data_IF_098512389853
#
_entry.id   IF_098512389853
#
_cell.length_a   1.000
_cell.length_b   1.000
_cell.length_c   1.000
_cell.angle_alpha   90.00
_cell.angle_beta   90.00
_cell.angle_gamma   90.00
#
_symmetry.space_group_name_H-M   'P 1'
#
loop_
_entity.id
_entity.type
_entity.pdbx_description
1 polymer ?
#
# COMPACT_ATOMS: atom_id res chain seq x y z
N UNK A 1 -24.52 92.76 -30.13
CA UNK A 1 -22.85 91.88 -28.87
C UNK A 1 -23.28 90.69 -29.14
N UNK A 2 -22.23 89.53 -29.48
CA UNK A 2 -22.27 88.55 -29.59
C UNK A 2 -21.94 87.03 -28.34
N UNK A 3 -22.91 86.15 -28.97
CA UNK A 3 -22.03 84.80 -27.49
C UNK A 3 -22.76 83.82 -28.13
N UNK A 4 -22.00 83.38 -29.23
CA UNK A 4 -21.22 81.94 -28.92
C UNK A 4 -22.16 81.17 -28.16
N UNK A 5 -22.38 79.57 -28.57
CA UNK A 5 -21.82 78.80 -29.58
C UNK A 5 -21.02 77.72 -29.00
N UNK A 6 -20.92 76.46 -28.26
CA UNK A 6 -20.07 75.39 -28.41
C UNK A 6 -21.01 73.94 -27.42
N UNK A 7 -21.37 73.39 -27.91
CA UNK A 7 -21.24 72.39 -27.45
C UNK A 7 -21.11 71.24 -28.34
N UNK A 8 -19.54 70.79 -27.93
CA UNK A 8 -18.97 69.22 -28.73
C UNK A 8 -19.93 68.39 -27.92
N UNK A 9 -20.23 67.41 -28.62
CA UNK A 9 -21.10 66.38 -29.15
C UNK A 9 -19.46 65.43 -29.05
N UNK A 10 -19.00 64.43 -27.81
CA UNK A 10 -17.51 63.88 -28.17
C UNK A 10 -18.94 61.74 -28.43
N UNK A 11 -18.11 61.60 -29.24
CA UNK A 11 -19.03 59.91 -29.93
C UNK A 11 -18.19 59.09 -29.25
N UNK A 12 -17.74 58.54 -28.18
CA UNK A 12 -17.20 57.94 -27.58
C UNK A 12 -17.47 56.28 -27.80
N UNK A 13 -17.44 55.73 -29.14
CA UNK A 13 -17.35 54.64 -29.58
C UNK A 13 -16.76 53.59 -28.66
N UNK A 14 -17.48 52.91 -27.76
CA UNK A 14 -17.17 51.82 -26.94
C UNK A 14 -17.00 50.86 -27.78
N UNK A 15 -15.45 50.10 -28.19
CA UNK A 15 -15.28 49.11 -28.81
C UNK A 15 -15.13 47.86 -27.24
N UNK A 16 -15.78 47.24 -27.28
CA UNK A 16 -16.43 46.06 -26.83
C UNK A 16 -15.06 44.93 -26.71
N UNK A 17 -14.02 45.06 -26.36
CA UNK A 17 -12.90 44.06 -26.28
C UNK A 17 -13.61 42.95 -25.76
N UNK A 18 -14.62 41.97 -26.49
CA UNK A 18 -14.70 40.98 -25.89
C UNK A 18 -13.55 39.83 -26.21
N UNK A 19 -12.35 40.04 -25.09
CA UNK A 19 -11.81 39.05 -24.59
C UNK A 19 -12.06 37.84 -24.40
N UNK A 20 -11.79 37.39 -25.54
CA UNK A 20 -12.26 36.30 -25.63
C UNK A 20 -11.52 35.40 -24.65
N UNK A 21 -12.12 34.37 -23.78
CA UNK A 21 -12.08 33.66 -22.72
C UNK A 21 -12.01 32.11 -22.97
N UNK A 22 -9.95 32.34 -23.09
CA UNK A 22 -9.34 31.21 -23.78
C UNK A 22 -9.55 29.65 -22.86
N UNK A 23 -10.07 28.85 -23.08
CA UNK A 23 -10.54 27.73 -22.84
C UNK A 23 -9.28 26.96 -22.20
N UNK A 24 -9.34 26.76 -20.79
CA UNK A 24 -7.93 25.93 -20.09
C UNK A 24 -8.21 25.13 -19.56
N UNK A 25 -8.13 23.66 -20.03
CA UNK A 25 -7.77 22.70 -19.51
C UNK A 25 -7.05 22.43 -18.54
N UNK A 26 -7.39 21.85 -16.59
CA UNK A 26 -6.66 22.17 -15.64
C UNK A 26 -6.76 20.19 -15.28
N UNK A 27 -5.40 19.93 -14.96
CA UNK A 27 -5.48 18.03 -14.51
C UNK A 27 -4.68 18.32 -12.90
N UNK A 28 -5.44 17.56 -12.59
CA UNK A 28 -4.89 16.73 -11.11
C UNK A 28 -3.23 16.54 -11.26
N UNK A 29 -2.33 17.20 -10.28
CA UNK A 29 -1.06 17.08 -10.17
C UNK A 29 -0.16 15.97 -10.64
N UNK A 30 -0.93 14.66 -10.71
CA UNK A 30 -0.41 13.13 -11.12
C UNK A 30 -0.71 12.83 -12.51
N UNK A 31 -0.95 13.74 -13.31
CA UNK A 31 -1.05 13.91 -14.66
C UNK A 31 -0.35 14.83 -15.34
N UNK A 32 1.16 14.35 -14.93
CA UNK A 32 2.20 15.60 -15.26
C UNK A 32 3.58 14.53 -15.83
N UNK A 33 4.06 15.51 -16.40
CA UNK A 33 5.50 15.04 -16.97
C UNK A 33 6.27 13.73 -16.24
N UNK A 34 6.40 13.20 -16.82
CA UNK A 34 7.55 11.80 -16.09
C UNK A 34 6.36 10.64 -15.56
N UNK A 35 5.39 10.53 -15.00
CA UNK A 35 4.22 9.61 -15.31
C UNK A 35 4.48 8.40 -15.60
N UNK A 36 3.77 7.43 -15.27
CA UNK A 36 3.54 6.11 -15.71
C UNK A 36 2.11 5.72 -15.90
N UNK A 37 1.61 5.09 -16.79
CA UNK A 37 0.54 4.62 -16.85
C UNK A 37 0.62 3.05 -16.93
N UNK A 38 -0.49 2.54 -16.24
CA UNK A 38 -0.21 1.09 -16.55
C UNK A 38 -0.89 0.74 -17.82
N UNK A 39 -0.25 -0.52 -17.93
CA UNK A 39 0.21 -1.71 -19.25
C UNK A 39 -0.84 -2.15 -19.61
N UNK A 40 -1.14 -2.57 -20.78
CA UNK A 40 -2.24 -3.39 -21.46
C UNK A 40 -3.90 -3.27 -20.50
N UNK A 41 -4.45 -1.92 -20.30
CA UNK A 41 -5.21 -1.66 -19.13
C UNK A 41 -5.97 -0.48 -20.26
N UNK A 42 -7.46 -0.03 -20.06
CA UNK A 42 -8.21 1.01 -20.05
C UNK A 42 -7.97 1.99 -19.08
N UNK A 43 -7.08 2.65 -19.38
CA UNK A 43 -6.53 3.74 -18.03
C UNK A 43 -7.57 4.80 -18.51
N UNK A 44 -7.81 5.43 -17.06
CA UNK A 44 -9.13 6.86 -16.96
C UNK A 44 -7.91 8.25 -17.06
N UNK A 45 -8.09 9.04 -18.19
CA UNK A 45 -7.28 10.42 -17.63
C UNK A 45 -8.84 11.86 -17.45
N UNK A 46 -8.63 12.25 -16.67
CA UNK A 46 -9.59 13.33 -16.38
C UNK A 46 -8.81 14.50 -15.86
N UNK A 47 -10.20 15.48 -16.11
CA UNK A 47 -9.84 16.82 -15.58
C UNK A 47 -10.59 17.76 -15.57
N UNK A 48 -10.47 19.42 -15.53
CA UNK A 48 -11.36 19.64 -15.68
C UNK A 48 -11.40 20.94 -16.72
N UNK A 49 -12.28 21.88 -17.73
CA UNK A 49 -11.98 22.50 -18.37
C UNK A 49 -12.96 23.69 -17.80
N UNK A 50 -12.63 25.03 -18.07
CA UNK A 50 -13.41 26.36 -17.37
C UNK A 50 -14.42 26.18 -18.58
N UNK A 51 -14.89 25.66 -19.55
CA UNK A 51 -15.95 25.87 -20.29
C UNK A 51 -16.97 24.45 -19.97
N UNK A 52 -18.02 25.07 -20.05
CA UNK A 52 -19.24 23.58 -19.53
C UNK A 52 -19.95 23.38 -20.90
N UNK A 53 -19.77 21.51 -20.81
CA UNK A 53 -20.66 21.10 -22.52
C UNK A 53 -19.70 21.33 -23.37
N UNK A 54 -18.84 21.27 -23.66
CA UNK A 54 -17.58 21.70 -24.37
C UNK A 54 -16.68 20.43 -24.43
N UNK A 55 -16.44 20.00 -26.26
CA UNK A 55 -16.22 18.86 -26.70
C UNK A 55 -14.50 19.11 -26.21
N UNK A 56 -13.96 17.70 -25.80
CA UNK A 56 -12.78 17.80 -25.29
C UNK A 56 -11.98 16.62 -26.11
N UNK A 57 -10.90 16.95 -26.92
CA UNK A 57 -10.46 15.51 -27.09
C UNK A 57 -8.84 15.31 -26.33
N UNK A 58 -8.66 14.29 -26.71
CA UNK A 58 -7.39 13.00 -25.98
C UNK A 58 -6.75 12.72 -27.28
N UNK A 59 -5.60 12.62 -27.21
CA UNK A 59 -4.73 12.50 -28.40
C UNK A 59 -3.87 11.68 -27.76
N UNK A 60 -3.64 9.90 -27.94
CA UNK A 60 -2.16 9.34 -27.16
C UNK A 60 -1.15 9.01 -28.36
N UNK A 61 -0.33 9.20 -27.97
CA UNK A 61 1.13 9.05 -29.14
C UNK A 61 1.87 7.99 -29.43
N UNK A 62 1.46 7.01 -28.89
CA UNK A 62 1.86 5.33 -28.83
C UNK A 62 1.23 4.85 -29.73
N UNK A 63 -0.16 5.18 -30.04
CA UNK A 63 -1.15 4.41 -31.33
C UNK A 63 -1.89 5.65 -32.35
N UNK A 64 -1.54 6.82 -31.93
CA UNK A 64 -1.83 8.25 -32.56
C UNK A 64 -4.15 7.79 -32.54
N UNK A 65 -4.36 7.64 -31.69
CA UNK A 65 -5.36 7.16 -31.19
C UNK A 65 -6.22 8.54 -30.74
N UNK A 66 -7.37 9.18 -31.17
CA UNK A 66 -8.16 10.43 -30.65
C UNK A 66 -9.69 9.80 -30.07
N UNK A 67 -9.73 10.25 -28.75
CA UNK A 67 -10.81 10.14 -28.04
C UNK A 67 -11.44 11.19 -28.26
N UNK A 68 -12.73 11.21 -27.49
CA UNK A 68 -13.57 12.70 -27.13
C UNK A 68 -14.77 11.86 -26.32
N UNK A 69 -14.63 13.66 -25.79
CA UNK A 69 -15.40 13.19 -24.31
C UNK A 69 -16.24 15.08 -24.73
N UNK A 70 -16.91 15.16 -23.77
CA UNK A 70 -18.00 16.26 -23.46
C UNK A 70 -17.78 16.47 -21.76
N UNK A 71 -17.51 17.88 -21.50
CA UNK A 71 -17.64 18.24 -20.22
C UNK A 71 -19.03 18.67 -19.35
N UNK A 72 -19.18 17.98 -18.50
CA UNK A 72 -20.13 18.41 -18.02
C UNK A 72 -20.55 19.99 -17.16
N UNK A 73 -21.68 19.69 -16.59
CA UNK A 73 -22.27 21.55 -16.52
C UNK A 73 -21.39 22.15 -15.49
N UNK A 74 -20.44 21.15 -15.04
CA UNK A 74 -19.37 21.66 -14.00
C UNK A 74 -17.54 22.08 -14.42
N UNK A 75 -17.91 21.52 -16.03
CA UNK A 75 -16.77 21.49 -16.67
C UNK A 75 -15.90 20.43 -16.22
N UNK A 76 -16.32 19.30 -15.34
CA UNK A 76 -15.55 18.13 -15.31
C UNK A 76 -15.33 17.19 -16.66
N UNK A 77 -14.24 16.28 -16.63
CA UNK A 77 -14.37 15.50 -17.98
C UNK A 77 -13.70 14.13 -17.55
N UNK A 78 -14.12 13.22 -18.17
CA UNK A 78 -12.61 11.42 -17.90
C UNK A 78 -13.32 10.98 -19.11
N UNK A 79 -12.04 9.91 -19.76
CA UNK A 79 -12.31 9.38 -20.83
C UNK A 79 -11.32 8.44 -20.82
N UNK A 80 -11.71 7.29 -20.74
CA UNK A 80 -10.83 6.03 -21.33
C UNK A 80 -10.00 6.00 -22.38
N UNK A 81 -8.80 4.89 -22.02
CA UNK A 81 -7.56 5.24 -23.49
C UNK A 81 -6.98 3.59 -22.72
N UNK A 82 -6.58 3.44 -24.22
CA UNK A 82 -6.25 1.69 -24.39
C UNK A 82 -4.58 1.62 -24.20
N UNK A 83 -3.83 1.79 -22.84
CA UNK A 83 -2.59 1.22 -23.32
C UNK A 83 -2.37 0.21 -23.90
N UNK A 84 -0.37 0.39 -24.12
CA UNK A 84 0.15 -0.84 -25.00
C UNK A 84 0.51 -1.28 -23.93
N UNK A 85 1.68 -3.18 -24.48
CA UNK A 85 2.74 -3.42 -23.40
C UNK A 85 3.34 -1.93 -23.52
N UNK A 86 3.99 -2.44 -22.06
CA UNK A 86 5.01 -1.28 -21.74
C UNK A 86 6.18 -0.81 -23.01
N UNK A 87 6.53 0.49 -22.48
CA UNK A 87 7.11 1.59 -23.20
C UNK A 87 7.58 2.69 -23.07
N UNK A 88 8.07 3.65 -23.74
CA UNK A 88 7.65 5.20 -24.10
C UNK A 88 9.66 5.56 -23.96
N UNK A 89 9.52 6.48 -24.03
CA UNK A 89 8.62 7.76 -23.64
C UNK A 89 7.15 8.00 -24.55
N UNK A 90 5.95 8.19 -24.20
CA UNK A 90 5.08 8.47 -25.01
C UNK A 90 4.41 10.42 -24.24
N UNK A 91 4.20 11.07 -25.47
CA UNK A 91 3.10 11.87 -24.84
C UNK A 91 1.75 11.64 -25.14
N UNK A 92 0.58 12.86 -24.00
CA UNK A 92 -0.83 12.83 -24.66
C UNK A 92 -0.42 13.87 -24.93
N UNK A 93 -2.28 14.30 -25.58
CA UNK A 93 -2.41 15.83 -25.71
C UNK A 93 -3.62 16.22 -25.40
N UNK A 94 -3.90 17.10 -25.10
CA UNK A 94 -5.32 17.42 -24.53
C UNK A 94 -5.68 18.45 -25.32
N UNK A 95 -7.42 18.71 -26.04
CA UNK A 95 -7.38 19.93 -26.24
C UNK A 95 -9.15 20.43 -26.75
N UNK A 96 -9.37 21.32 -25.69
CA UNK A 96 -10.69 21.89 -25.84
C UNK A 96 -11.32 23.49 -26.27
N UNK A 97 -9.87 23.60 -27.44
CA UNK A 97 -9.93 24.89 -27.61
C UNK A 97 -8.47 25.81 -27.73
N UNK A 98 -7.63 25.17 -26.14
CA UNK A 98 -6.19 25.17 -26.42
C UNK A 98 -5.91 23.76 -26.47
N UNK A 99 -4.37 23.43 -26.35
CA UNK A 99 -3.82 22.44 -26.45
C UNK A 99 -2.86 22.63 -25.07
N UNK A 100 -3.62 21.47 -24.17
CA UNK A 100 -2.32 20.59 -23.29
C UNK A 100 -1.87 19.57 -23.53
N UNK A 101 -0.29 19.59 -23.33
CA UNK A 101 0.37 18.19 -23.39
C UNK A 101 0.98 17.69 -22.51
N UNK A 102 1.29 16.51 -21.79
CA UNK A 102 2.05 15.65 -20.90
C UNK A 102 2.87 15.03 -21.90
N UNK A 103 4.33 15.28 -21.27
CA UNK A 103 5.03 14.85 -22.16
C UNK A 103 6.08 13.36 -20.93
N UNK A 104 6.41 12.58 -21.79
CA UNK A 104 7.72 11.73 -20.73
C UNK A 104 6.54 10.79 -20.26
N UNK A 105 6.01 10.29 -20.65
CA UNK A 105 4.88 8.95 -20.28
C UNK A 105 5.17 7.75 -20.35
N UNK A 106 5.53 7.33 -19.09
CA UNK A 106 5.99 5.81 -19.53
C UNK A 106 4.41 4.80 -19.47
N UNK A 107 4.55 3.81 -19.96
CA UNK A 107 3.49 2.77 -20.59
C UNK A 107 4.29 1.71 -19.06
N UNK A 108 3.88 1.23 -18.32
CA UNK A 108 4.78 0.19 -17.03
C UNK A 108 3.56 -0.37 -16.50
N UNK A 109 4.22 -1.03 -15.15
CA UNK A 109 3.39 -1.53 -13.47
C UNK A 109 3.12 -0.31 -13.08
N UNK A 110 2.25 0.38 -12.66
CA UNK A 110 1.81 1.23 -11.24
C UNK A 110 1.20 0.68 -10.35
N UNK A 111 1.88 0.85 -8.89
CA UNK A 111 1.16 0.55 -7.68
C UNK A 111 1.10 1.59 -6.68
N UNK A 112 -0.13 1.28 -5.72
CA UNK A 112 -0.44 2.01 -4.91
C UNK A 112 0.41 1.19 -3.72
N UNK A 113 1.54 2.32 -3.02
CA UNK A 113 1.82 2.49 -1.15
C UNK A 113 1.18 3.45 -0.58
N UNK A 114 0.53 2.38 0.16
CA UNK A 114 -0.32 3.10 1.15
C UNK A 114 0.00 2.12 2.94
N UNK A 115 -0.62 3.31 3.88
CA UNK A 115 -0.50 2.62 4.93
C UNK A 115 -0.48 3.95 6.00
N UNK A 116 0.62 3.33 7.16
CA UNK A 116 1.19 4.13 8.01
C UNK A 116 2.60 4.58 7.88
N UNK A 117 3.10 4.97 8.74
CA UNK A 117 4.77 5.51 9.20
C UNK A 117 5.66 4.37 9.11
N UNK A 118 5.16 3.26 8.77
CA UNK A 118 6.37 1.79 8.10
C UNK A 118 6.44 1.65 6.70
N UNK A 119 5.38 2.30 6.16
CA UNK A 119 5.33 2.59 4.35
C UNK A 119 5.63 3.87 4.51
N UNK A 120 5.66 5.03 4.95
CA UNK A 120 6.23 6.23 4.61
C UNK A 120 7.69 6.50 5.33
N UNK A 121 8.28 5.49 5.81
CA UNK A 121 9.65 5.69 6.45
C UNK A 121 10.69 5.67 5.02
N UNK A 122 11.38 6.66 5.22
CA UNK A 122 12.51 6.94 3.93
C UNK A 122 13.79 6.28 3.36
N UNK A 123 14.26 6.04 2.93
CA UNK A 123 15.25 5.63 2.28
C UNK A 123 16.53 6.08 3.05
N UNK A 124 16.36 7.35 2.77
CA UNK A 124 17.55 8.20 3.67
C UNK A 124 17.49 8.03 5.37
N UNK A 125 16.17 7.19 5.87
CA UNK A 125 16.09 7.40 7.28
C UNK A 125 15.27 8.27 8.02
N UNK A 126 15.30 8.29 9.15
CA UNK A 126 14.64 9.74 9.99
C UNK A 126 15.62 9.49 11.35
N UNK A 127 15.63 10.52 11.79
CA UNK A 127 16.25 10.97 13.28
C UNK A 127 16.13 9.60 13.90
N UNK A 128 16.75 9.24 14.86
CA UNK A 128 17.12 8.05 15.78
C UNK A 128 16.14 6.40 14.28
N UNK A 129 15.90 6.22 13.32
CA UNK A 129 15.15 5.43 12.83
C UNK A 129 16.01 5.59 11.60
N UNK A 130 17.03 4.45 11.79
CA UNK A 130 17.98 4.10 10.23
C UNK A 130 17.59 2.87 9.27
N UNK A 131 17.51 3.01 8.61
CA UNK A 131 17.35 2.46 7.10
C UNK A 131 18.73 1.01 7.11
N UNK A 132 19.02 0.25 7.14
CA UNK A 132 20.15 -0.44 6.65
C UNK A 132 20.19 -0.71 5.17
N UNK A 133 21.15 -0.50 4.89
CA UNK A 133 21.67 -0.60 3.13
C UNK A 133 21.30 0.87 2.43
N UNK A 134 20.49 1.87 3.45
CA UNK A 134 20.22 2.82 2.70
C UNK A 134 21.52 3.66 2.07
N UNK A 135 22.63 3.45 2.77
CA UNK A 135 23.65 4.84 1.52
C UNK A 135 24.13 3.97 0.37
N UNK A 136 23.81 2.66 0.32
CA UNK A 136 24.31 1.54 -1.06
C UNK A 136 23.24 1.64 -2.00
N UNK A 137 21.70 1.91 -1.46
CA UNK A 137 20.57 2.03 -2.26
C UNK A 137 20.53 3.02 -2.55
N UNK A 138 20.69 4.26 -1.92
CA UNK A 138 21.03 5.84 -2.63
C UNK A 138 21.95 5.76 -3.75
N UNK A 139 23.24 5.18 -3.05
CA UNK A 139 24.06 5.74 -4.78
C UNK A 139 23.97 4.89 -5.66
N UNK A 140 23.26 3.62 -6.14
CA UNK A 140 22.90 2.87 -6.82
C UNK A 140 21.52 3.14 -7.31
N UNK A 141 20.99 4.11 -7.15
CA UNK A 141 19.52 4.35 -7.98
C UNK A 141 18.91 4.73 -8.70
N UNK A 142 19.76 5.35 -9.39
CA UNK A 142 19.91 6.09 -10.61
C UNK A 142 19.30 5.13 -11.80
N UNK A 143 17.64 5.11 -11.74
CA UNK A 143 16.95 4.30 -13.05
C UNK A 143 15.65 5.18 -13.96
N UNK A 144 15.76 5.76 -14.52
CA UNK A 144 14.32 6.29 -15.47
C UNK A 144 13.37 5.61 -15.32
N UNK A 145 13.90 4.10 -15.49
CA UNK A 145 12.29 3.16 -15.74
C UNK A 145 11.63 2.98 -14.58
N UNK A 146 12.23 4.02 -13.09
CA UNK A 146 11.63 3.83 -11.73
C UNK A 146 10.94 5.07 -11.28
N UNK A 147 9.26 5.35 -11.48
CA UNK A 147 8.92 6.69 -11.15
C UNK A 147 8.05 6.49 -10.02
N UNK A 148 8.33 7.71 -8.80
CA UNK A 148 8.09 7.69 -7.85
C UNK A 148 7.17 9.39 -7.63
N UNK A 149 5.70 8.71 -7.49
CA UNK A 149 4.91 9.78 -6.63
C UNK A 149 4.48 10.00 -5.58
N UNK A 150 4.87 10.57 -4.59
CA UNK A 150 4.60 11.33 -3.24
C UNK A 150 3.36 11.91 -3.16
N UNK A 151 2.00 11.58 -2.66
CA UNK A 151 0.98 11.94 -2.81
C UNK A 151 1.17 13.58 -1.41
N UNK A 152 1.06 14.21 -1.22
CA UNK A 152 0.68 15.10 -0.54
C UNK A 152 0.00 15.04 1.26
N UNK A 153 0.72 14.92 2.20
CA UNK A 153 -0.09 15.15 3.33
C UNK A 153 -1.34 16.18 3.63
N UNK A 154 -2.66 15.57 3.51
CA UNK A 154 -3.67 16.53 3.59
C UNK A 154 -4.52 15.85 4.04
N UNK A 155 -5.23 15.80 5.50
CA UNK A 155 -6.64 15.95 6.40
C UNK A 155 -7.45 16.50 6.27
N UNK A 156 -8.80 16.41 5.58
CA UNK A 156 -10.02 16.66 5.17
C UNK A 156 -10.96 15.98 5.68
N UNK A 157 -12.17 16.62 5.78
CA UNK A 157 -13.22 16.23 6.14
C UNK A 157 -14.26 15.98 4.41
N UNK A 158 -13.94 16.31 3.73
CA UNK A 158 -14.68 16.26 2.23
C UNK A 158 -13.60 16.02 1.60
N UNK A 159 -14.14 14.80 0.61
CA UNK A 159 -12.96 14.40 -0.44
C UNK A 159 -12.17 15.57 -1.36
N UNK A 160 -10.58 15.49 -1.39
CA UNK A 160 -10.38 16.14 -2.45
C UNK A 160 -10.21 15.68 -3.96
N UNK A 161 -10.28 16.59 -5.14
CA UNK A 161 -10.21 16.09 -6.25
C UNK A 161 -8.69 16.52 -7.15
N UNK A 162 -7.81 16.88 -6.65
CA UNK A 162 -6.34 16.82 -6.70
C UNK A 162 -5.37 17.03 -5.15
N UNK A 163 -4.16 16.87 -5.66
CA UNK A 163 -3.02 16.39 -4.30
C UNK A 163 -2.12 17.10 -4.66
N UNK A 164 -0.99 17.76 -4.03
CA UNK A 164 0.25 17.79 -3.84
C UNK A 164 1.17 16.52 -4.06
N UNK A 165 1.82 16.87 -5.21
CA UNK A 165 2.84 15.69 -5.55
C UNK A 165 3.63 16.42 -7.05
N UNK A 166 4.41 15.45 -7.53
CA UNK A 166 5.19 15.42 -8.95
C UNK A 166 5.86 14.02 -8.69
N UNK A 167 5.75 13.67 -10.06
CA UNK A 167 6.55 12.14 -10.19
C UNK A 167 7.82 12.77 -10.53
N UNK A 168 8.90 11.85 -9.72
CA UNK A 168 10.23 11.70 -9.89
C UNK A 168 10.86 10.65 -10.02
N UNK A 169 11.98 10.56 -11.54
CA UNK A 169 12.99 9.18 -11.87
C UNK A 169 13.85 8.64 -10.49
N UNK A 170 13.74 7.71 -10.06
CA UNK A 170 14.85 6.80 -9.18
C UNK A 170 16.33 7.84 -9.05
N UNK A 171 16.67 8.62 -8.58
CA UNK A 171 17.85 8.67 -8.63
C UNK A 171 18.62 9.13 -7.13
N UNK A 172 19.93 9.36 -6.93
CA UNK A 172 20.92 9.76 -5.49
C UNK A 172 19.67 10.81 -5.17
N UNK A 173 19.39 11.40 -6.27
CA UNK A 173 18.42 12.98 -5.16
C UNK A 173 17.31 12.67 -5.00
N UNK A 174 16.29 11.79 -5.74
CA UNK A 174 15.21 11.97 -5.00
C UNK A 174 14.98 10.30 -4.05
N UNK A 175 15.73 9.27 -4.53
CA UNK A 175 15.20 8.14 -3.71
C UNK A 175 15.58 8.42 -2.03
N UNK A 176 16.32 9.05 -1.54
CA UNK A 176 16.34 9.58 0.26
C UNK A 176 15.14 10.14 0.55
N UNK A 177 14.16 10.58 -0.18
CA UNK A 177 13.21 11.10 0.39
C UNK A 177 12.32 10.05 0.22
N UNK A 178 12.22 9.26 -0.67
CA UNK A 178 10.95 8.44 -0.98
C UNK A 178 10.52 7.26 -0.18
N UNK A 179 9.66 6.55 0.10
CA UNK A 179 9.34 5.72 1.02
C UNK A 179 10.29 3.94 0.49
N UNK A 180 10.84 3.51 1.89
CA UNK A 180 12.09 2.41 1.44
C UNK A 180 10.89 1.08 1.16
N UNK A 181 9.98 1.02 1.69
CA UNK A 181 9.14 -0.76 1.38
C UNK A 181 9.01 -0.13 -0.28
N UNK A 182 8.28 1.02 -0.30
CA UNK A 182 7.97 1.18 -1.76
C UNK A 182 9.10 1.39 -3.01
N UNK A 183 10.29 1.68 -2.63
CA UNK A 183 11.51 1.86 -3.88
C UNK A 183 12.05 0.69 -3.99
N UNK A 184 12.34 -0.40 -2.60
CA UNK A 184 12.67 -1.85 -2.34
C UNK A 184 11.73 -2.72 -3.42
N UNK A 185 10.75 -2.51 -3.07
CA UNK A 185 9.54 -3.35 -3.75
C UNK A 185 9.55 -2.87 -5.58
N UNK A 186 9.97 -1.10 -6.16
CA UNK A 186 10.05 -0.67 -7.65
C UNK A 186 11.42 -1.46 -8.37
N UNK A 187 12.30 -1.44 -7.29
CA UNK A 187 13.92 -1.86 -7.47
C UNK A 187 13.65 -3.56 -8.28
N UNK A 188 12.92 -4.19 -7.13
CA UNK A 188 13.33 -5.64 -7.35
C UNK A 188 12.06 -5.87 -8.43
N UNK A 189 10.98 -5.44 -8.46
CA UNK A 189 9.95 -5.78 -9.33
C UNK A 189 10.81 -5.38 -10.89
N UNK A 190 11.14 -3.85 -11.17
CA UNK A 190 11.99 -3.64 -12.01
C UNK A 190 12.52 -4.69 -12.63
N UNK A 191 13.88 -4.83 -11.84
CA UNK A 191 14.86 -5.84 -12.07
C UNK A 191 14.54 -7.00 -12.75
N UNK A 192 13.36 -7.21 -12.26
CA UNK A 192 12.95 -9.04 -12.99
C UNK A 192 12.19 -8.84 -13.65
N UNK A 193 11.29 -7.81 -13.75
CA UNK A 193 10.63 -7.66 -14.94
C UNK A 193 11.34 -7.36 -16.07
N UNK A 194 11.80 -6.03 -16.11
CA UNK A 194 12.48 -5.58 -17.37
C UNK A 194 11.70 -4.39 -17.66
N UNK A 195 10.93 -3.83 -16.58
CA UNK A 195 9.55 -3.10 -17.00
C UNK A 195 9.57 -1.68 -16.41
N UNK A 196 8.72 -0.73 -17.24
CA UNK A 196 8.85 0.75 -16.01
C UNK A 196 7.38 0.31 -14.72
N UNK A 197 8.22 0.84 -14.04
CA UNK A 197 7.62 1.19 -12.76
C UNK A 197 7.05 2.16 -12.09
N UNK A 198 6.33 2.61 -12.24
CA UNK A 198 5.73 3.79 -10.96
C UNK A 198 4.92 3.55 -9.93
N UNK A 199 5.42 3.83 -8.99
CA UNK A 199 4.55 3.96 -7.46
C UNK A 199 3.87 5.33 -6.67
N UNK A 200 2.73 4.71 -6.95
CA UNK A 200 1.93 6.19 -6.17
C UNK A 200 2.09 5.51 -4.76
N UNK A 201 2.88 6.96 -3.83
CA UNK A 201 2.67 6.44 -2.41
C UNK A 201 1.75 7.83 -1.17
N UNK A 202 1.09 7.21 -1.19
CA UNK A 202 -0.25 7.47 -0.39
C UNK A 202 -0.12 7.03 1.43
N UNK A 203 0.88 7.77 2.29
CA UNK A 203 0.97 6.85 3.68
C UNK A 203 0.76 8.31 4.60
N UNK A 204 0.40 7.93 5.85
CA UNK A 204 0.64 8.73 7.17
C UNK A 204 0.55 8.55 8.43
N UNK A 205 1.84 8.48 9.24
CA UNK A 205 2.31 8.48 10.52
C UNK A 205 1.34 7.98 11.82
N UNK A 206 0.95 6.97 12.54
CA UNK A 206 -0.24 6.95 13.28
C UNK A 206 -1.11 6.74 12.77
N UNK A 207 -1.61 6.96 11.56
CA UNK A 207 -3.23 6.15 11.10
C UNK A 207 -3.36 5.34 11.44
N UNK A 208 -4.97 5.16 11.73
CA UNK A 208 -5.82 3.90 11.40
C UNK A 208 -6.67 3.69 10.48
N UNK A 209 -7.12 2.36 10.22
CA UNK A 209 -8.07 2.00 9.17
C UNK A 209 -8.89 2.55 8.45
N UNK A 210 -9.90 2.73 10.13
CA UNK A 210 -11.10 3.51 9.44
C UNK A 210 -10.54 5.44 9.18
N UNK A 211 -9.63 5.88 9.15
CA UNK A 211 -9.27 6.99 8.53
C UNK A 211 -9.14 7.18 7.08
N UNK A 212 -8.47 5.91 6.52
CA UNK A 212 -8.78 5.65 5.25
C UNK A 212 -9.62 5.06 4.20
N UNK A 213 -10.77 5.11 5.01
CA UNK A 213 -12.11 4.27 4.34
C UNK A 213 -12.91 5.47 4.20
N UNK A 214 -13.59 5.33 2.58
CA UNK A 214 -14.66 6.44 2.69
C UNK A 214 -16.14 6.18 3.84
N UNK A 215 -16.68 7.63 3.25
CA UNK A 215 -17.62 7.82 4.33
C UNK A 215 -18.78 6.59 4.05
N UNK A 216 -19.13 6.13 3.07
CA UNK A 216 -19.57 5.28 2.28
C UNK A 216 -18.67 3.58 3.27
N UNK A 217 -17.99 2.97 3.23
CA UNK A 217 -17.15 2.50 3.41
C UNK A 217 -17.00 2.30 5.31
N UNK A 218 -17.16 3.59 5.69
CA UNK A 218 -16.96 3.09 7.63
C UNK A 218 -17.89 3.27 7.52
N UNK A 219 -19.41 3.89 6.96
CA UNK A 219 -20.74 3.82 8.18
C UNK A 219 -21.15 2.94 8.65
N UNK A 220 -21.16 1.53 8.14
CA UNK A 220 -21.25 0.32 9.24
C UNK A 220 -21.34 0.34 10.75
N UNK A 221 -19.79 1.57 11.12
CA UNK A 221 -19.13 1.26 12.09
C UNK A 221 -18.75 2.54 12.56
N UNK A 222 -19.12 4.07 11.87
CA UNK A 222 -18.95 5.10 12.39
C UNK A 222 -19.41 5.56 14.02
N UNK A 223 -20.23 4.79 14.60
CA UNK A 223 -20.66 5.21 15.83
C UNK A 223 -19.95 4.20 16.89
N UNK A 224 -19.43 2.99 16.47
CA UNK A 224 -18.19 2.79 17.32
C UNK A 224 -17.35 3.00 18.07
N UNK A 225 -16.74 2.95 19.61
CA UNK A 225 -16.35 4.27 20.29
C UNK A 225 -14.68 3.99 20.09
N UNK A 226 -14.41 2.92 19.34
CA UNK A 226 -13.15 2.93 18.86
C UNK A 226 -12.70 3.15 17.57
N UNK A 227 -13.51 3.73 16.71
CA UNK A 227 -13.30 4.39 15.53
C UNK A 227 -13.07 6.02 15.28
N UNK A 228 -12.23 6.42 15.26
CA UNK A 228 -11.74 7.92 15.35
C UNK A 228 -11.17 7.98 13.77
N UNK A 229 -11.55 9.76 13.90
CA UNK A 229 -10.66 10.01 12.39
C UNK A 229 -11.50 9.93 11.44
N UNK A 230 -12.24 9.25 10.78
CA UNK A 230 -12.92 8.62 9.94
C UNK A 230 -12.56 9.34 8.76
N UNK A 231 -12.33 8.72 7.87
CA UNK A 231 -11.93 8.84 6.24
C UNK A 231 -11.48 10.35 5.98
N UNK A 232 -10.72 10.60 6.93
CA UNK A 232 -9.81 12.22 7.10
C UNK A 232 -8.96 12.41 6.09
N UNK A 233 -8.27 11.11 5.94
CA UNK A 233 -7.06 10.40 4.93
C UNK A 233 -7.25 10.31 3.61
N UNK A 234 -8.49 8.91 3.66
CA UNK A 234 -9.07 8.93 2.13
C UNK A 234 -9.56 10.01 1.84
N UNK A 235 -10.07 11.39 2.26
CA UNK A 235 -10.62 12.08 1.72
C UNK A 235 -9.23 13.01 1.19
N UNK A 236 -8.64 13.84 2.32
CA UNK A 236 -7.09 14.59 1.64
C UNK A 236 -6.00 13.86 0.87
N UNK A 237 -5.62 12.22 1.17
CA UNK A 237 -4.89 11.93 0.66
C UNK A 237 -5.11 10.95 -0.64
N UNK A 238 -6.13 10.06 -0.74
CA UNK A 238 -6.48 9.01 -1.35
C UNK A 238 -7.37 9.42 -2.86
N UNK A 239 -8.79 10.10 -2.43
CA UNK A 239 -9.36 10.53 -2.97
C UNK A 239 -9.22 11.13 -4.40
N UNK A 240 -7.85 11.92 -3.89
CA UNK A 240 -7.27 12.66 -5.35
C UNK A 240 -7.11 11.85 -6.98
N UNK A 241 -6.35 10.43 -5.72
CA UNK A 241 -6.04 9.59 -7.35
C UNK A 241 -6.88 8.53 -7.19
N UNK A 242 -8.30 8.54 -6.70
CA UNK A 242 -9.21 6.99 -7.28
C UNK A 242 -9.26 6.99 -8.27
N UNK A 243 -8.83 5.82 -9.06
CA UNK A 243 -9.40 5.83 -10.72
C UNK A 243 -7.61 6.05 -11.57
N UNK A 244 -7.05 6.06 -10.76
CA UNK A 244 -6.14 5.96 -11.21
C UNK A 244 -5.80 4.74 -11.64
N UNK A 245 -5.15 4.46 -12.83
CA UNK A 245 -4.66 3.09 -13.09
C UNK A 245 -3.47 2.43 -12.68
N UNK A 246 -4.35 1.41 -11.67
CA UNK A 246 -2.94 0.66 -10.93
C UNK A 246 -3.14 -0.92 -11.26
N UNK A 247 -2.26 -1.79 -11.54
CA UNK A 247 -2.09 -2.99 -10.93
C UNK A 247 -2.66 -3.26 -9.79
N UNK A 248 -2.17 -3.00 -8.74
CA UNK A 248 -2.34 -3.42 -7.25
C UNK A 248 -2.14 -2.66 -6.43
N UNK A 249 -2.01 -2.76 -4.99
CA UNK A 249 -1.86 -2.32 -3.55
C UNK A 249 -0.99 -2.74 -2.97
N UNK A 250 -0.11 -2.27 -2.22
CA UNK A 250 0.98 -2.81 -0.97
C UNK A 250 0.28 -1.51 0.10
N UNK A 251 -0.21 -2.31 1.39
CA UNK A 251 -0.22 -1.88 2.27
C UNK A 251 0.25 -2.22 3.57
N UNK A 252 1.03 -1.03 4.36
CA UNK A 252 1.39 -1.82 5.68
C UNK A 252 1.35 -0.55 6.66
N UNK A 253 0.05 -1.01 7.25
CA UNK A 253 -0.57 -0.61 8.74
C UNK A 253 -0.91 -1.68 9.41
N UNK A 254 -1.12 -1.01 10.92
CA UNK A 254 -2.02 -2.11 11.93
C UNK A 254 -1.31 -1.47 13.10
N UNK A 255 -0.10 -1.06 13.54
CA UNK A 255 0.59 -0.69 14.27
C UNK A 255 -0.35 0.12 15.03
N UNK A 256 -0.94 1.26 14.62
CA UNK A 256 -2.04 2.40 15.70
C UNK A 256 -3.74 1.79 15.95
N UNK A 257 -3.77 0.58 15.33
CA UNK A 257 -5.25 -0.43 15.77
C UNK A 257 -4.49 -1.66 17.01
N UNK A 258 -3.45 -1.77 17.63
CA UNK A 258 -3.53 -2.56 18.17
C UNK A 258 -4.18 -2.99 19.42
N UNK A 259 -4.69 -2.10 19.83
CA UNK A 259 -5.97 -2.03 20.77
C UNK A 259 -7.02 -2.49 20.25
N UNK A 260 -7.86 -2.36 19.16
CA UNK A 260 -8.65 -3.27 18.87
C UNK A 260 -8.49 -3.93 17.91
N UNK A 261 -8.38 -5.13 17.56
CA UNK A 261 -7.71 -6.27 17.01
C UNK A 261 -8.71 -7.20 16.24
N UNK A 262 -10.03 -7.35 17.19
CA UNK A 262 -11.32 -7.80 16.65
C UNK A 262 -12.02 -7.04 15.99
N UNK A 263 -12.38 -5.62 15.96
CA UNK A 263 -12.46 -4.45 15.04
C UNK A 263 -11.84 -4.31 13.43
N UNK A 264 -10.59 -4.56 14.13
CA UNK A 264 -9.70 -4.66 12.62
C UNK A 264 -9.61 -5.52 11.69
N UNK A 265 -10.57 -6.90 11.96
CA UNK A 265 -11.18 -7.86 11.48
C UNK A 265 -12.33 -7.77 10.30
N UNK A 266 -12.83 -6.43 10.79
CA UNK A 266 -13.98 -5.93 10.07
C UNK A 266 -13.62 -4.94 9.37
N UNK A 267 -12.93 -4.05 9.78
CA UNK A 267 -12.41 -2.32 9.01
C UNK A 267 -11.49 -2.90 7.96
N UNK A 268 -10.66 -3.55 8.05
CA UNK A 268 -9.63 -3.80 6.78
C UNK A 268 -10.27 -4.65 5.45
N UNK A 269 -11.50 -5.83 6.00
CA UNK A 269 -11.53 -6.24 4.76
C UNK A 269 -12.69 -5.32 4.28
N UNK A 270 -13.14 -4.50 5.06
CA UNK A 270 -14.43 -3.36 4.39
C UNK A 270 -13.31 -2.84 3.74
N UNK A 271 -12.26 -1.72 4.05
CA UNK A 271 -12.16 -0.70 3.79
C UNK A 271 -11.14 -1.44 2.17
N UNK A 272 -10.68 -2.88 2.31
CA UNK A 272 -10.47 -3.01 0.79
C UNK A 272 -11.49 -3.22 -0.14
N UNK A 273 -12.67 -4.01 0.17
CA UNK A 273 -14.37 -3.79 -0.40
C UNK A 273 -14.37 -2.53 -1.33
N UNK A 274 -13.82 -1.74 -0.23
CA UNK A 274 -14.66 -0.04 -0.29
C UNK A 274 -13.64 0.43 -1.46
N UNK A 275 -12.43 0.39 -1.66
CA UNK A 275 -11.04 0.76 -2.15
C UNK A 275 -11.70 0.03 -3.72
N UNK A 276 -11.66 -1.20 -3.96
CA UNK A 276 -12.19 -1.91 -4.85
C UNK A 276 -13.18 -0.81 -5.87
N UNK A 277 -14.25 -0.89 -4.93
CA UNK A 277 -15.96 -0.01 -5.04
C UNK A 277 -14.99 1.74 -5.80
N UNK A 278 -14.62 2.03 -5.37
CA UNK A 278 -14.18 3.21 -5.60
C UNK A 278 -13.07 3.72 -6.86
N UNK A 279 -12.52 2.58 -7.08
CA UNK A 279 -11.27 2.56 -8.08
C UNK A 279 -12.44 2.49 -9.37
N UNK A 280 -13.08 1.12 -9.17
CA UNK A 280 -13.90 0.80 -10.03
C UNK A 280 -13.43 0.11 -11.30
N UNK A 281 -11.76 -0.73 -10.48
CA UNK A 281 -11.16 -1.59 -11.91
C UNK A 281 -11.30 -3.03 -11.50
N UNK A 282 -12.39 -4.05 -10.96
CA UNK A 282 -12.52 -4.89 -10.34
C UNK A 282 -11.59 -5.71 -9.06
N UNK A 283 -11.42 -6.15 -8.91
CA UNK A 283 -10.82 -7.06 -7.83
C UNK A 283 -8.98 -7.20 -7.93
N UNK A 284 -8.44 -6.15 -7.81
CA UNK A 284 -7.40 -5.94 -8.25
C UNK A 284 -6.28 -6.34 -7.06
N UNK A 285 -5.39 -7.11 -7.16
CA UNK A 285 -4.47 -7.42 -5.85
C UNK A 285 -4.16 -6.57 -4.73
N UNK A 286 -4.06 -7.07 -3.73
CA UNK A 286 -4.42 -5.98 -2.37
C UNK A 286 -3.39 -7.07 -1.62
N UNK A 287 -1.76 -6.85 -1.64
CA UNK A 287 -1.14 -7.14 -0.57
C UNK A 287 -0.40 -6.25 0.66
N UNK A 288 -0.46 -7.12 2.06
CA UNK A 288 0.05 -6.05 3.07
C UNK A 288 1.15 -6.64 3.57
N UNK A 289 1.65 -6.40 4.67
CA UNK A 289 2.39 -6.53 5.62
C UNK A 289 1.91 -6.77 7.09
N UNK A 290 2.13 -7.80 7.34
CA UNK A 290 1.94 -8.12 8.87
C UNK A 290 2.57 -7.40 10.11
N UNK A 291 2.28 -6.61 11.13
CA UNK A 291 2.97 -6.07 11.81
C UNK A 291 4.55 -6.70 12.56
N UNK A 292 5.39 -5.92 12.12
CA UNK A 292 6.60 -6.35 12.89
C UNK A 292 6.42 -6.64 14.38
N UNK A 293 7.31 -7.56 15.12
CA UNK A 293 7.28 -7.47 16.62
C UNK A 293 8.24 -6.11 16.89
N UNK A 294 7.32 -5.15 18.31
CA UNK A 294 7.65 -4.29 18.70
C UNK A 294 6.94 -4.44 20.58
N UNK A 295 7.99 -3.85 21.32
CA UNK A 295 7.65 -3.97 22.67
C UNK A 295 6.61 -2.54 22.98
N UNK A 296 5.23 -2.83 23.22
CA UNK A 296 4.57 -1.37 23.25
C UNK A 296 4.57 -1.24 24.53
N UNK A 297 5.03 -2.17 25.68
CA UNK A 297 4.78 -1.66 26.87
C UNK A 297 3.55 -1.65 28.13
N UNK A 298 2.17 -2.18 26.85
CA UNK A 298 1.20 -2.42 27.50
C UNK A 298 0.21 -3.43 28.15
N UNK A 299 1.82 -4.62 28.22
CA UNK A 299 1.07 -5.52 29.13
C UNK A 299 0.75 -6.90 28.24
N UNK A 300 0.05 -7.70 29.16
CA UNK A 300 -0.57 -8.89 28.17
C UNK A 300 -2.01 -9.11 27.70
N UNK A 301 -2.74 -9.65 26.80
CA UNK A 301 -3.88 -10.20 26.43
C UNK A 301 -4.05 -9.15 24.88
N UNK A 302 -5.33 -9.22 24.94
CA UNK A 302 -5.96 -8.41 23.76
C UNK A 302 -6.28 -7.00 24.04
N UNK A 303 -6.16 -6.49 22.91
CA UNK A 303 -5.97 -4.47 23.17
C UNK A 303 -4.58 -4.46 23.73
N UNK A 304 -3.97 -5.31 24.15
CA UNK A 304 -2.14 -4.90 24.39
C UNK A 304 -1.21 -5.18 23.96
N UNK A 305 -1.27 -6.99 23.44
CA UNK A 305 -0.14 -7.36 23.29
C UNK A 305 -1.13 -7.61 21.48
N UNK A 306 0.51 -6.93 20.98
CA UNK A 306 0.44 -6.60 19.51
C UNK A 306 0.03 -8.52 18.49
N UNK A 307 0.48 -9.39 19.08
CA UNK A 307 0.49 -10.58 18.34
C UNK A 307 -1.44 -11.39 18.44
N UNK A 308 -2.24 -10.47 18.98
CA UNK A 308 -3.90 -10.36 18.87
C UNK A 308 -3.69 -9.63 17.31
N UNK A 309 -3.08 -8.68 16.75
CA UNK A 309 -3.22 -7.78 15.66
C UNK A 309 -2.70 -8.64 14.53
N UNK A 310 -1.53 -9.96 14.73
CA UNK A 310 -0.72 -10.27 14.08
C UNK A 310 -1.91 -11.55 13.41
N UNK A 311 -2.28 -11.98 14.20
CA UNK A 311 -3.84 -12.35 14.33
C UNK A 311 -4.91 -12.78 13.65
N UNK A 312 -5.28 -11.46 13.69
CA UNK A 312 -6.53 -10.55 13.31
C UNK A 312 -5.60 -10.19 11.45
N UNK A 313 -4.41 -9.78 11.33
CA UNK A 313 -3.73 -9.57 9.99
C UNK A 313 -3.86 -11.12 9.19
N UNK A 314 -3.60 -11.86 9.78
CA UNK A 314 -3.63 -13.58 9.10
C UNK A 314 -4.96 -13.98 9.09
N UNK A 315 -5.91 -13.75 9.93
CA UNK A 315 -7.74 -14.16 9.63
C UNK A 315 -7.95 -13.01 8.47
N UNK A 316 -7.52 -12.19 8.24
CA UNK A 316 -7.99 -11.26 6.95
C UNK A 316 -7.46 -11.45 5.42
N UNK A 317 -6.15 -12.83 5.75
CA UNK A 317 -6.26 -13.22 4.06
C UNK A 317 -7.37 -14.21 3.75
N UNK A 318 -8.15 -15.13 4.81
CA UNK A 318 -9.49 -15.68 4.68
C UNK A 318 -10.69 -14.55 3.88
N UNK A 319 -10.80 -13.55 4.54
CA UNK A 319 -11.72 -12.51 4.59
C UNK A 319 -11.32 -12.08 3.30
N UNK A 320 -10.14 -11.32 2.64
CA UNK A 320 -9.89 -10.65 1.79
C UNK A 320 -9.55 -11.80 0.15
N UNK A 321 -10.51 -11.68 -0.43
CA UNK A 321 -9.95 -12.13 -1.63
C UNK A 321 -9.05 -11.17 -2.99
N UNK A 322 -8.05 -12.20 -3.73
CA UNK A 322 -7.43 -11.92 -4.44
C UNK A 322 -6.20 -10.83 -3.22
N UNK A 323 -6.08 -11.48 -1.92
CA UNK A 323 -5.10 -10.66 -1.37
C UNK A 323 -3.69 -11.61 -0.85
N UNK A 324 -2.84 -11.20 -0.31
CA UNK A 324 -1.61 -11.34 0.59
C UNK A 324 -0.81 -11.10 1.32
N UNK A 325 -0.44 -11.47 1.97
CA UNK A 325 1.04 -11.17 3.23
C UNK A 325 2.03 -11.70 3.31
N UNK A 326 2.62 -10.43 3.43
CA UNK A 326 4.16 -10.95 4.02
C UNK A 326 4.52 -10.86 5.66
N UNK A 327 5.16 -11.97 5.97
CA UNK A 327 5.29 -11.80 7.46
C UNK A 327 6.59 -11.18 7.74
N UNK A 328 6.68 -10.74 8.82
CA UNK A 328 7.96 -9.95 9.31
C UNK A 328 8.18 -10.23 10.95
N UNK A 329 8.24 -11.27 11.39
CA UNK A 329 7.93 -11.90 12.82
C UNK A 329 9.56 -11.49 12.97
N UNK A 330 10.55 -11.83 12.02
CA UNK A 330 12.07 -11.73 12.39
C UNK A 330 12.73 -10.30 12.13
N UNK A 331 11.98 -9.15 11.63
CA UNK A 331 12.59 -8.08 11.45
C UNK A 331 12.07 -7.01 12.35
N UNK A 332 11.43 -7.38 12.89
CA UNK A 332 11.06 -6.41 14.33
C UNK A 332 12.17 -5.74 15.28
N UNK A 333 12.07 -4.62 16.18
CA UNK A 333 12.92 -4.28 16.63
C UNK A 333 12.44 -4.18 18.26
N UNK A 334 13.26 -4.27 19.42
CA UNK A 334 12.55 -4.05 20.85
C UNK A 334 12.20 -2.86 21.46
N UNK A 335 12.90 -1.71 20.66
CA UNK A 335 13.36 -0.14 20.91
C UNK A 335 12.70 0.92 20.26
N UNK A 336 12.34 0.00 19.39
CA UNK A 336 11.67 1.36 17.89
C UNK A 336 10.44 0.49 16.95
N UNK A 337 9.45 1.09 17.13
CA UNK A 337 8.47 0.30 16.68
C UNK A 337 9.01 0.54 14.57
N UNK A 338 9.50 1.34 14.40
CA UNK A 338 9.87 1.66 12.95
C UNK A 338 11.33 0.47 12.67
N UNK A 339 11.38 -0.97 12.49
CA UNK A 339 12.57 -1.34 11.89
C UNK A 339 13.16 -1.29 10.70
N UNK A 340 14.58 -1.36 11.37
CA UNK A 340 15.14 -0.74 9.94
C UNK A 340 15.62 -1.87 8.84
N UNK A 341 15.24 -2.43 8.56
CA UNK A 341 15.37 -4.16 7.76
C UNK A 341 14.35 -3.25 6.83
N UNK A 342 14.17 -2.28 6.49
CA UNK A 342 13.37 -2.12 4.83
C UNK A 342 13.07 -2.62 3.39
N UNK A 343 14.33 -2.69 3.34
CA UNK A 343 14.57 -3.73 1.83
C UNK A 343 14.18 -4.99 2.57
N UNK A 344 14.53 -5.41 2.97
CA UNK A 344 13.49 -7.00 3.45
C UNK A 344 12.27 -6.80 3.20
N UNK A 345 11.71 -5.31 3.51
CA UNK A 345 9.97 -5.37 3.41
C UNK A 345 9.61 -5.26 1.74
N UNK A 346 10.27 -4.76 1.62
CA UNK A 346 9.90 -4.28 -0.35
C UNK A 346 10.29 -5.32 -0.98
N UNK A 347 11.06 -6.38 -1.03
CA UNK A 347 11.82 -7.54 -1.39
C UNK A 347 10.85 -8.79 -1.22
N UNK A 348 10.18 -8.71 0.37
CA UNK A 348 9.12 -9.87 0.36
C UNK A 348 7.57 -9.24 -0.35
N UNK A 349 7.28 -7.92 -0.27
CA UNK A 349 6.23 -7.99 -1.03
C UNK A 349 6.46 -7.80 -2.96
N UNK A 350 7.96 -7.48 -3.52
CA UNK A 350 8.33 -8.06 -4.46
C UNK A 350 7.78 -9.80 -5.25
N UNK A 351 8.39 -10.74 -4.02
CA UNK A 351 7.94 -12.25 -3.96
C UNK A 351 6.81 -12.59 -4.22
N UNK A 352 5.77 -11.60 -3.04
CA UNK A 352 4.64 -12.23 -3.68
C UNK A 352 3.88 -11.61 -4.48
N UNK A 353 3.72 -10.53 -5.25
CA UNK A 353 3.79 -10.06 -6.41
C UNK A 353 4.04 -10.91 -7.35
N UNK A 354 5.17 -10.93 -7.73
CA UNK A 354 6.10 -11.91 -8.78
C UNK A 354 5.21 -13.31 -8.78
N UNK A 355 5.13 -14.04 -7.75
CA UNK A 355 4.54 -15.34 -7.44
C UNK A 355 2.61 -15.17 -8.33
N UNK A 356 2.29 -14.12 -7.37
CA UNK A 356 0.76 -14.12 -7.51
C UNK A 356 0.00 -13.44 -8.14
N UNK A 357 1.04 -12.39 -8.84
CA UNK A 357 0.05 -11.28 -10.33
C UNK A 357 0.98 -11.92 -11.35
N UNK A 358 2.06 -12.08 -11.08
CA UNK A 358 3.02 -12.53 -12.44
C UNK A 358 3.09 -13.95 -12.14
N UNK A 359 2.70 -14.80 -11.85
CA UNK A 359 2.75 -16.41 -12.07
C UNK A 359 4.11 -16.89 -12.16
N UNK A 360 4.90 -16.07 -11.84
CA UNK A 360 6.57 -16.66 -11.38
C UNK A 360 6.53 -17.82 -10.74
N UNK A 361 7.09 -19.17 -10.69
CA UNK A 361 7.01 -20.05 -10.60
C UNK A 361 8.84 -21.01 -9.65
N UNK A 362 8.68 -21.77 -8.35
CA UNK A 362 10.14 -22.12 -8.29
C UNK A 362 10.50 -21.55 -6.99
N UNK A 363 9.41 -20.51 -6.35
CA UNK A 363 9.55 -19.99 -4.66
C UNK A 363 8.30 -19.74 -4.00
N UNK A 364 8.51 -19.73 -2.96
CA UNK A 364 7.79 -19.72 -1.97
C UNK A 364 7.49 -17.95 -2.04
N UNK A 365 6.22 -17.73 -2.04
CA UNK A 365 6.11 -15.88 -1.89
C UNK A 365 5.73 -15.69 -0.67
N UNK A 366 5.18 -16.32 0.34
CA UNK A 366 5.37 -15.99 2.15
C UNK A 366 6.17 -17.26 2.80
N UNK A 367 5.86 -16.98 4.06
CA UNK A 367 6.52 -17.99 5.47
C UNK A 367 5.44 -18.71 6.03
N UNK A 368 5.54 -19.86 6.46
CA UNK A 368 4.72 -20.87 7.44
C UNK A 368 3.23 -19.67 7.73
N UNK A 369 2.39 -20.84 7.56
CA UNK A 369 1.35 -20.35 8.24
C UNK A 369 0.56 -21.36 9.20
N UNK A 370 0.43 -21.65 10.49
CA UNK A 370 -0.09 -22.72 11.21
C UNK A 370 -1.52 -23.02 10.46
N UNK A 371 -1.58 -24.31 10.70
CA UNK A 371 -2.47 -25.19 9.99
C UNK A 371 -3.32 -25.65 10.50
N UNK A 372 -2.77 -27.04 11.34
CA UNK A 372 -3.05 -27.90 12.35
C UNK A 372 -2.38 -28.55 13.96
N UNK A 373 -2.93 -28.64 14.81
CA UNK A 373 -2.33 -29.14 15.70
C UNK A 373 -3.35 -30.57 15.60
N UNK A 374 -2.08 -31.59 16.41
CA UNK A 374 -2.37 -33.27 17.08
C UNK A 374 -1.61 -33.37 18.28
N UNK A 375 -2.84 -33.28 19.26
CA UNK A 375 -2.15 -33.92 20.34
C UNK A 375 -1.41 -35.74 20.27
N UNK A 376 -0.26 -35.93 20.89
CA UNK A 376 0.45 -37.35 21.06
C UNK A 376 0.82 -37.36 22.49
N UNK A 377 0.25 -38.69 23.49
CA UNK A 377 0.76 -38.32 24.61
C UNK A 377 1.12 -36.75 25.49
N UNK A 378 2.28 -36.97 25.61
CA UNK A 378 2.48 -35.35 26.32
C UNK A 378 3.35 -34.26 25.34
N UNK A 379 2.83 -34.66 23.97
CA UNK A 379 3.76 -34.00 23.39
C UNK A 379 2.31 -33.15 21.60
N UNK A 380 2.64 -32.22 21.33
CA UNK A 380 2.14 -31.56 20.22
C UNK A 380 2.98 -31.94 18.94
N UNK A 381 1.94 -32.18 17.95
CA UNK A 381 2.50 -31.92 16.39
C UNK A 381 1.85 -31.22 15.58
N UNK A 382 2.53 -30.20 15.02
CA UNK A 382 2.09 -28.72 14.43
C UNK A 382 2.73 -29.12 13.00
N UNK A 383 1.34 -28.72 12.24
CA UNK A 383 1.74 -28.40 11.12
C UNK A 383 1.24 -27.07 10.17
N UNK A 384 1.84 -26.97 9.03
CA UNK A 384 2.18 -25.50 8.66
C UNK A 384 1.50 -25.75 7.17
N UNK A 385 0.84 -24.39 6.41
CA UNK A 385 1.01 -24.18 5.08
C UNK A 385 1.95 -23.06 4.62
N UNK A 386 2.36 -23.07 3.52
CA UNK A 386 3.73 -22.01 3.00
C UNK A 386 5.05 -22.71 3.76
N UNK A 387 4.79 -23.82 3.51
CA UNK A 387 6.52 -24.31 4.10
C UNK A 387 7.63 -24.76 3.02
N UNK A 388 6.88 -24.58 1.57
CA UNK A 388 8.08 -25.08 0.26
C UNK A 388 8.62 -26.03 0.38
N UNK A 389 9.89 -26.15 0.79
CA UNK A 389 10.04 -27.32 0.72
C UNK A 389 10.66 -28.10 2.10
N UNK A 390 9.84 -27.09 3.06
CA UNK A 390 10.33 -27.74 4.44
C UNK A 390 10.79 -26.41 5.32
N UNK A 391 11.19 -26.73 7.18
CA UNK A 391 10.73 -25.86 8.03
C UNK A 391 12.08 -25.97 8.34
N UNK A 392 13.04 -24.39 8.92
CA UNK A 392 14.29 -24.43 9.56
C UNK A 392 14.34 -23.02 10.41
N UNK A 393 15.22 -23.17 10.87
CA UNK A 393 15.60 -22.15 11.77
C UNK A 393 17.02 -21.35 11.50
N UNK A 394 17.42 -21.74 10.53
CA UNK A 394 18.56 -21.07 9.74
C UNK A 394 19.95 -21.58 11.31
N UNK A 395 19.55 -22.68 11.58
CA UNK A 395 20.73 -23.14 12.74
C UNK A 395 20.70 -22.55 14.45
N UNK A 396 19.46 -21.64 14.54
CA UNK A 396 19.74 -21.09 15.34
C UNK A 396 18.37 -21.91 16.41
N UNK A 397 18.18 -21.36 17.86
CA UNK A 397 17.37 -22.50 18.80
C UNK A 397 16.14 -22.12 18.22
N UNK A 398 15.05 -23.14 18.07
CA UNK A 398 13.81 -23.27 17.82
C UNK A 398 12.79 -22.97 19.38
N UNK A 399 13.38 -21.27 19.49
CA UNK A 399 12.37 -21.04 20.58
C UNK A 399 11.40 -20.50 20.76
N UNK A 400 10.20 -19.64 21.69
CA UNK A 400 9.18 -19.08 21.58
C UNK A 400 8.24 -19.85 21.37
N UNK A 401 8.34 -20.65 21.59
CA UNK A 401 7.01 -21.87 22.08
C UNK A 401 6.45 -22.03 23.65
N UNK A 402 5.14 -21.37 23.97
CA UNK A 402 4.78 -22.24 24.93
C UNK A 402 3.22 -23.10 24.91
N UNK A 403 3.56 -24.15 25.65
CA UNK A 403 2.27 -24.83 25.99
C UNK A 403 1.70 -24.94 27.02
N UNK A 404 0.20 -25.15 26.95
CA UNK A 404 -0.89 -24.99 27.88
C UNK A 404 -2.08 -26.37 28.31
N UNK A 405 -1.74 -26.70 29.54
CA UNK A 405 -2.81 -27.70 30.24
C UNK A 405 -3.42 -27.35 30.23
N UNK A 406 -5.08 -27.94 30.64
CA UNK A 406 -6.50 -27.58 31.19
C UNK A 406 -6.66 -26.15 31.79
N UNK A 407 -5.67 -26.25 32.51
CA UNK A 407 -5.43 -25.20 33.61
C UNK A 407 -5.36 -24.01 33.04
N UNK A 408 -5.05 -23.53 31.39
CA UNK A 408 -4.83 -22.87 30.75
C UNK A 408 -3.35 -22.11 31.22
N UNK A 409 -2.34 -22.31 31.86
CA UNK A 409 -1.16 -21.74 31.88
C UNK A 409 -0.53 -21.91 31.42
N UNK A 410 0.39 -20.80 30.45
CA UNK A 410 1.46 -21.47 29.16
C UNK A 410 2.74 -21.15 30.00
N UNK A 411 3.15 -22.58 29.91
CA UNK A 411 4.85 -22.85 30.32
C UNK A 411 5.71 -22.51 28.75
N UNK A 412 6.78 -22.36 29.13
CA UNK A 412 8.11 -22.51 27.64
C UNK A 412 7.68 -24.23 27.68
N UNK A 413 8.05 -24.00 25.87
CA UNK A 413 8.31 -25.45 25.46
C UNK A 413 9.49 -26.01 24.56
N UNK A 414 10.03 -26.88 25.12
CA UNK A 414 10.96 -27.14 23.78
C UNK A 414 10.08 -27.58 22.57
N UNK A 415 10.93 -27.28 21.40
CA UNK A 415 10.78 -27.70 20.25
C UNK A 415 11.71 -28.39 19.39
N UNK A 416 11.21 -29.02 18.38
CA UNK A 416 11.79 -29.61 17.22
C UNK A 416 11.65 -30.07 16.46
N UNK A 417 12.34 -30.15 15.07
CA UNK A 417 11.42 -30.59 14.10
C UNK A 417 10.98 -31.86 14.14
N UNK A 418 9.80 -32.29 13.38
CA UNK A 418 9.47 -33.91 13.18
C UNK A 418 10.34 -34.32 11.93
N UNK A 419 9.38 -35.11 11.70
CA UNK A 419 10.11 -35.96 10.18
C UNK A 419 10.11 -34.82 9.04
N UNK A 420 11.23 -35.20 8.50
CA UNK A 420 11.87 -34.48 6.70
C UNK A 420 11.36 -32.67 6.76
N UNK A 421 11.65 -32.81 8.27
CA UNK A 421 11.28 -31.47 8.98
C UNK A 421 9.79 -30.51 8.12
N UNK A 422 8.46 -31.30 7.95
CA UNK A 422 7.40 -31.27 8.01
C UNK A 422 6.47 -30.51 8.72
N UNK A 423 6.74 -30.77 10.45
CA UNK A 423 6.00 -30.66 11.42
C UNK A 423 6.89 -30.04 12.30
N UNK A 424 6.28 -29.36 13.25
CA UNK A 424 7.06 -29.00 14.56
C UNK A 424 6.21 -29.67 15.51
N UNK A 425 7.17 -30.00 16.63
CA UNK A 425 6.52 -31.31 17.93
C UNK A 425 6.98 -30.27 19.23
N UNK A 426 6.30 -30.46 19.74
CA UNK A 426 6.53 -29.10 21.20
C UNK A 426 5.68 -30.02 22.24
N UNK A 427 6.82 -29.81 23.71
CA UNK A 427 6.70 -30.21 24.96
C UNK A 427 7.40 -29.49 25.72
N UNK A 428 6.61 -29.97 26.97
CA UNK A 428 7.30 -28.92 28.25
C UNK A 428 6.83 -30.12 29.38
N UNK A 429 8.16 -30.19 30.42
CA UNK A 429 8.27 -31.20 31.24
C UNK A 429 6.92 -30.45 32.30
N UNK A 430 6.54 -29.02 32.16
CA UNK A 430 5.63 -28.63 33.47
C UNK A 430 4.41 -29.10 33.16
N UNK A 431 3.88 -29.54 31.86
CA UNK A 431 2.82 -29.72 31.07
C UNK A 431 2.44 -31.01 30.78
N UNK A 432 1.78 -31.80 31.45
CA UNK A 432 2.04 -33.27 31.08
C UNK A 432 0.77 -33.65 30.29
N UNK A 433 -0.37 -33.08 30.08
CA UNK A 433 -1.53 -33.00 29.35
C UNK A 433 -1.67 -31.49 28.32
N UNK A 434 -0.57 -31.46 27.20
CA UNK A 434 -1.17 -30.34 26.97
C UNK A 434 -1.98 -29.94 25.42
N UNK A 435 -2.72 -29.08 25.91
CA UNK A 435 -4.12 -28.36 24.98
C UNK A 435 -4.15 -27.92 24.04
N UNK A 436 -3.05 -26.61 24.60
CA UNK A 436 -2.74 -25.84 23.34
C UNK A 436 -1.13 -24.95 23.16
N UNK A 437 -0.65 -24.65 22.59
CA UNK A 437 0.69 -24.25 21.84
C UNK A 437 0.04 -22.83 21.42
N UNK A 438 1.38 -21.74 21.73
CA UNK A 438 1.88 -20.35 21.19
C UNK A 438 2.88 -19.90 20.31
N UNK A 439 3.21 -19.94 19.50
CA UNK A 439 4.59 -19.25 18.91
C UNK A 439 4.75 -17.96 18.72
N UNK A 440 5.62 -17.36 19.26
CA UNK A 440 5.83 -15.76 18.90
C UNK A 440 4.42 -15.17 19.39
N UNK A 441 3.95 -15.29 20.41
CA UNK A 441 2.66 -14.54 20.63
C UNK A 441 2.75 -13.93 21.91
N UNK A 442 3.85 -12.97 21.55
CA UNK A 442 4.18 -11.64 22.87
C UNK A 442 4.24 -10.23 21.73
N UNK A 443 4.56 -9.39 22.26
CA UNK A 443 4.39 -7.85 21.86
C UNK A 443 5.59 -8.01 21.06
N UNK A 444 6.99 -8.12 21.15
CA UNK A 444 8.33 -8.50 20.71
C UNK A 444 8.99 -9.87 20.71
N UNK A 445 8.68 -10.41 19.86
CA UNK A 445 9.56 -11.86 19.48
C UNK A 445 10.93 -11.43 18.46
N UNK A 446 11.68 -12.30 18.49
CA UNK A 446 12.60 -12.47 17.23
C UNK A 446 12.25 -13.75 16.65
N UNK A 447 11.38 -13.68 15.87
CA UNK A 447 11.19 -14.99 14.92
C UNK A 447 11.72 -15.81 14.81
N UNK A 448 12.10 -17.31 14.89
CA UNK A 448 13.16 -18.40 14.52
C UNK A 448 12.91 -19.32 13.60
N UNK A 449 11.78 -19.89 13.44
CA UNK A 449 10.76 -20.66 12.26
C UNK A 449 10.65 -19.45 10.99
N UNK A 450 11.04 -20.64 10.13
CA UNK A 450 11.02 -20.21 8.86
C UNK A 450 10.95 -21.47 7.74
N UNK A 451 10.39 -21.11 6.74
CA UNK A 451 10.60 -21.82 5.42
C UNK A 451 12.21 -22.30 4.97
N UNK A 452 12.54 -22.95 4.09
CA UNK A 452 13.69 -22.97 3.56
C UNK A 452 14.12 -21.96 2.53
N UNK A 453 13.48 -21.40 2.53
CA UNK A 453 13.39 -20.02 1.63
C UNK A 453 14.05 -18.33 2.46
N UNK A 454 13.58 -18.49 3.53
CA UNK A 454 14.11 -17.24 4.03
C UNK A 454 12.41 -16.83 4.60
N UNK A 455 11.81 -17.46 4.81
CA UNK A 455 10.73 -16.80 4.91
C UNK A 455 10.04 -16.85 6.35
N UNK A 456 9.99 -16.04 7.22
CA UNK A 456 9.74 -16.45 8.72
C UNK A 456 8.09 -16.78 8.78
N UNK A 457 8.12 -17.34 10.14
CA UNK A 457 6.11 -18.07 10.30
C UNK A 457 5.67 -16.96 10.99
N UNK A 458 4.51 -16.62 10.73
CA UNK A 458 3.64 -16.04 11.53
C UNK A 458 3.83 -16.47 12.87
N UNK A 459 3.34 -15.66 13.84
CA UNK A 459 2.58 -15.89 15.09
C UNK A 459 1.36 -16.44 15.02
N UNK A 460 1.64 -17.69 15.97
CA UNK A 460 -0.06 -17.84 16.19
C UNK A 460 -0.21 -18.19 17.87
N UNK A 461 -1.94 -19.00 17.49
CA UNK A 461 -2.38 -19.49 18.90
C UNK A 461 -3.12 -20.41 18.52
N UNK A 462 -3.38 -21.64 19.54
CA UNK A 462 -4.13 -22.60 19.06
C UNK A 462 -5.70 -22.84 20.22
N UNK A 463 -5.27 -22.02 20.92
CA UNK A 463 -5.99 -21.54 22.19
C UNK A 463 -7.46 -20.93 21.40
N UNK A 464 -8.69 -20.79 22.05
CA UNK A 464 -9.43 -19.26 21.95
C UNK A 464 -9.99 -18.72 22.86
N UNK A 465 -8.96 -18.85 24.02
CA UNK A 465 -9.44 -18.34 25.49
C UNK A 465 -9.33 -16.76 25.58
#
# INVERSE_FOLDING_TARGET
MKRSCFIIVLFVSFLLWAGGVQARITLPSFFSDGMVLQQQSSVAIWGNSDRKLQKVTVKTSWNNKKYTVTTDESGSWKVKVETPVYGGPYHIEMNDGETVRINDVLIGEVWLCSGQSNMDMRVGGRYSDPVIGSLDAIVTSGNPDIRMFTVGSKMTSEPLTDCEGEWQEASSETVPGFSAAGYFFARKLNQVLGIPVGIIHASYGGSRVEAWMSKEGVAPYKDLPDVHNASILYNGMLSPVIGYGIRGCLWYQGEANVDAPDLYTQLFPSLVSDWRQQWGIGEFPFYYAQIAPFNYNKGEGKGKNSAYLREAQVKCLHLIPSSGMIVLTDVGDDRTIHPMEKETVGNRFAYLVLGRTYDKKGFPVTGPLYKSMQTEGNKIILSFDEMGKGLTTYRQPLNGFEVAGEDRVFHPANARFGKDAQTVVVSSPEVEHPVAVRYAFKDYVKGCLYNMSGLPASSFRTDNW
#
